data_IF_863744482069
#
_entry.id   IF_863744482069
#
_cell.length_a   1.000
_cell.length_b   1.000
_cell.length_c   1.000
_cell.angle_alpha   90.00
_cell.angle_beta   90.00
_cell.angle_gamma   90.00
#
_symmetry.space_group_name_H-M   'P 1'
#
loop_
_entity.id
_entity.type
_entity.pdbx_description
1 polymer ?
#
# COMPACT_ATOMS: atom_id res chain seq x y z
N UNK A 1 26.08 -11.31 -4.16
CA UNK A 1 25.57 -11.54 -5.58
C UNK A 1 25.85 -10.57 -6.43
N UNK A 2 26.28 -10.25 -7.25
CA UNK A 2 26.56 -8.90 -8.12
C UNK A 2 25.20 -9.14 -8.92
N UNK A 3 24.60 -7.60 -9.26
CA UNK A 3 23.33 -7.50 -10.31
C UNK A 3 22.71 -7.92 -9.17
N UNK A 4 22.02 -8.66 -8.38
CA UNK A 4 20.89 -9.10 -7.82
C UNK A 4 20.21 -7.28 -6.49
N UNK A 5 19.03 -7.05 -7.62
CA UNK A 5 18.31 -6.03 -6.97
C UNK A 5 17.21 -6.66 -5.53
N UNK A 6 17.10 -6.05 -4.82
CA UNK A 6 16.71 -6.12 -3.35
C UNK A 6 15.78 -4.50 -3.15
N UNK A 7 14.48 -4.83 -3.86
CA UNK A 7 13.38 -4.02 -3.36
C UNK A 7 13.34 -4.28 -1.80
N UNK A 8 12.84 -2.99 -0.95
CA UNK A 8 12.28 -2.78 0.18
C UNK A 8 11.42 -2.02 0.23
N UNK A 9 10.49 -2.51 1.24
CA UNK A 9 8.99 -1.69 1.81
C UNK A 9 9.63 -0.13 2.13
N UNK A 10 9.00 0.62 0.99
CA UNK A 10 9.23 2.36 1.79
C UNK A 10 8.26 3.02 2.81
N UNK A 11 8.64 3.33 3.82
CA UNK A 11 7.83 3.64 5.10
C UNK A 11 7.85 5.29 4.29
N UNK A 12 6.22 5.31 4.69
CA UNK A 12 5.43 6.92 3.92
C UNK A 12 4.71 7.15 5.17
N UNK A 13 5.32 8.60 5.64
CA UNK A 13 5.01 9.33 6.92
C UNK A 13 3.57 9.93 6.54
N UNK A 14 2.48 10.07 7.30
CA UNK A 14 1.33 10.22 7.31
C UNK A 14 1.21 11.53 6.67
N UNK A 15 2.05 12.79 6.62
CA UNK A 15 2.08 13.81 6.46
C UNK A 15 2.79 13.99 4.96
N UNK A 16 3.14 12.51 4.39
CA UNK A 16 4.07 12.85 3.10
C UNK A 16 3.25 12.11 2.14
N UNK A 17 2.40 11.26 2.72
CA UNK A 17 1.26 10.77 1.53
C UNK A 17 0.60 10.84 0.07
N UNK A 18 0.36 12.09 0.05
CA UNK A 18 -0.53 12.99 -1.28
C UNK A 18 1.30 13.17 -1.92
N UNK A 19 2.31 13.72 -1.20
CA UNK A 19 3.18 14.20 -1.89
C UNK A 19 3.91 12.89 -2.73
N UNK A 20 4.21 11.74 -1.88
CA UNK A 20 4.88 10.68 -2.13
C UNK A 20 3.72 9.88 -3.50
N UNK A 21 2.94 9.90 -3.30
CA UNK A 21 1.99 9.26 -4.37
C UNK A 21 1.74 9.76 -5.60
N UNK A 22 1.76 11.21 -5.11
CA UNK A 22 1.65 12.24 -6.78
C UNK A 22 3.53 11.87 -7.34
N UNK A 23 4.77 11.95 -6.73
CA UNK A 23 5.70 11.78 -7.54
C UNK A 23 5.91 10.51 -7.79
N UNK A 24 5.33 9.51 -7.95
CA UNK A 24 5.82 8.16 -8.12
C UNK A 24 4.56 7.41 -8.45
N UNK A 25 3.25 8.47 -9.11
CA UNK A 25 2.06 7.82 -10.33
C UNK A 25 1.60 7.26 -9.25
N UNK A 26 1.34 6.62 -8.16
CA UNK A 26 1.03 5.71 -7.11
C UNK A 26 -0.57 5.04 -7.64
N UNK A 27 -0.24 4.06 -7.36
CA UNK A 27 -1.27 3.32 -6.88
C UNK A 27 -1.93 3.36 -5.59
N UNK A 28 -3.03 3.52 -4.91
CA UNK A 28 -3.14 3.27 -3.80
C UNK A 28 -4.06 2.54 -3.33
N UNK A 29 -3.71 1.42 -2.71
CA UNK A 29 -5.36 0.56 -2.09
C UNK A 29 -4.94 0.71 -0.31
N UNK A 30 -6.47 0.70 -0.19
CA UNK A 30 -6.56 0.50 0.99
C UNK A 30 -7.12 -0.91 1.50
N UNK A 31 -6.12 -1.90 2.06
CA UNK A 31 -6.66 -3.43 2.54
C UNK A 31 -7.86 -3.62 3.51
N UNK A 32 -8.03 -3.07 4.24
CA UNK A 32 -8.88 -3.24 5.56
C UNK A 32 -9.98 -4.19 4.38
N UNK A 33 -10.70 -4.06 5.78
CA UNK A 33 -12.30 -4.91 5.51
C UNK A 33 -13.61 -3.79 4.93
N UNK A 34 -14.51 -4.37 4.28
CA UNK A 34 -16.16 -3.43 3.72
C UNK A 34 -16.15 -2.69 4.76
N UNK A 35 -16.84 -3.05 6.07
CA UNK A 35 -17.37 -2.48 6.94
C UNK A 35 -16.63 -1.19 7.29
N UNK A 36 -15.04 -1.41 7.13
CA UNK A 36 -14.49 -0.07 7.66
C UNK A 36 -14.35 0.68 6.26
N UNK A 37 -14.54 0.67 5.01
CA UNK A 37 -14.61 1.11 4.16
C UNK A 37 -15.67 2.58 4.45
N UNK A 38 -16.70 2.05 5.04
CA UNK A 38 -17.85 2.45 5.51
C UNK A 38 -17.53 3.97 5.88
N UNK A 39 -16.58 4.35 6.83
CA UNK A 39 -16.21 5.54 7.56
C UNK A 39 -15.58 6.22 7.24
N UNK A 40 -14.96 6.20 4.94
CA UNK A 40 -13.89 6.48 5.01
C UNK A 40 -12.67 5.98 4.56
N UNK A 41 -11.86 6.41 3.20
CA UNK A 41 -10.79 6.15 3.41
C UNK A 41 -10.32 7.05 2.37
N UNK A 42 -8.67 7.27 1.94
CA UNK A 42 -7.91 8.33 1.48
C UNK A 42 -8.94 8.44 0.32
N UNK A 43 -8.57 9.75 -0.21
CA UNK A 43 -8.95 9.86 -1.71
C UNK A 43 -8.38 9.35 -2.95
N UNK A 44 -9.40 8.69 -3.63
CA UNK A 44 -8.65 7.59 -4.99
C UNK A 44 -7.89 6.27 -4.76
N UNK A 45 -8.38 5.96 -3.36
CA UNK A 45 -8.05 4.64 -2.91
C UNK A 45 -8.66 3.79 -3.44
N UNK A 46 -8.04 2.65 -3.73
CA UNK A 46 -9.04 1.63 -4.38
C UNK A 46 -9.20 0.63 -3.25
N UNK A 47 -10.15 -0.12 -3.27
CA UNK A 47 -11.01 -0.81 -1.96
C UNK A 47 -10.58 -2.57 -2.23
N UNK A 48 -9.59 -3.04 -1.90
CA UNK A 48 -8.98 -4.39 -2.13
C UNK A 48 -8.81 -5.22 -1.10
N UNK A 49 -9.82 -5.43 0.09
CA UNK A 49 -9.32 -6.22 0.64
C UNK A 49 -7.71 -7.24 0.52
N UNK A 50 -7.29 -7.12 1.96
CA UNK A 50 -6.05 -8.08 2.61
C UNK A 50 -6.21 -9.87 1.46
N UNK A 51 -7.35 -10.49 2.06
CA UNK A 51 -7.31 -11.52 1.16
C UNK A 51 -7.27 -11.79 -0.73
N UNK A 52 -8.50 -10.61 -0.31
CA UNK A 52 -9.32 -10.26 -2.74
C UNK A 52 -7.79 -10.02 -3.19
N UNK A 53 -6.78 -9.24 -2.40
CA UNK A 53 -5.57 -8.25 -3.13
C UNK A 53 -4.54 -10.18 -3.05
N UNK A 54 -4.29 -10.78 -3.00
CA UNK A 54 -3.37 -12.07 -2.95
C UNK A 54 -3.99 -12.76 -4.05
N UNK A 55 -5.65 -12.90 -4.32
CA UNK A 55 -6.29 -13.10 -5.00
C UNK A 55 -5.57 -13.31 -6.48
N UNK A 56 -5.61 -11.65 -6.15
CA UNK A 56 -5.31 -11.35 -8.00
C UNK A 56 -4.22 -10.56 -7.91
N UNK A 57 -3.22 -11.34 -6.95
CA UNK A 57 -1.74 -10.69 -7.28
C UNK A 57 -1.16 -10.66 -8.93
N UNK A 58 -1.24 -12.00 -9.62
CA UNK A 58 -0.97 -11.52 -11.15
C UNK A 58 -1.39 -11.05 -11.86
N UNK A 59 -2.28 -10.24 -11.43
CA UNK A 59 -3.31 -9.04 -12.66
C UNK A 59 -2.43 -8.03 -12.39
N UNK A 60 -1.58 -7.72 -11.66
CA UNK A 60 -1.42 -6.47 -11.16
C UNK A 60 0.32 -6.11 -11.84
N UNK A 61 -0.03 -4.53 -12.09
CA UNK A 61 1.49 -4.69 -12.73
C UNK A 61 2.49 -4.20 -11.94
N UNK A 62 3.38 -5.19 -11.87
CA UNK A 62 4.76 -5.09 -11.00
C UNK A 62 5.86 -3.95 -10.98
N UNK A 63 5.37 -3.14 -12.29
CA UNK A 63 6.47 -1.94 -11.95
C UNK A 63 5.28 -0.59 -11.75
N UNK A 64 4.32 -0.64 -11.86
CA UNK A 64 3.38 0.61 -10.62
C UNK A 64 3.72 0.69 -9.14
N UNK A 65 3.81 1.62 -8.89
CA UNK A 65 4.08 1.85 -7.68
C UNK A 65 2.93 1.95 -6.82
N UNK A 66 2.66 1.44 -5.46
CA UNK A 66 1.82 0.94 -4.71
C UNK A 66 2.24 1.62 -3.49
N UNK A 67 0.95 2.09 -2.79
CA UNK A 67 0.86 2.92 -1.26
C UNK A 67 -0.35 1.80 -0.70
N UNK A 68 0.26 1.21 0.24
CA UNK A 68 -0.99 0.00 0.95
C UNK A 68 -1.37 1.20 2.27
N UNK A 69 -2.43 0.95 2.61
CA UNK A 69 -2.93 1.93 3.48
C UNK A 69 -3.53 0.55 4.11
N UNK A 70 -4.12 0.58 5.31
CA UNK A 70 -4.74 0.23 6.33
C UNK A 70 -5.01 0.99 7.73
N UNK A 71 -5.92 0.55 8.53
CA UNK A 71 -6.23 1.48 9.76
C UNK A 71 -4.73 2.10 10.40
N UNK A 72 -3.95 1.00 11.03
CA UNK A 72 -2.79 1.34 11.61
C UNK A 72 -1.62 1.07 11.15
N UNK A 73 -1.17 0.31 9.94
CA UNK A 73 -0.03 0.58 9.37
C UNK A 73 0.44 -1.39 9.67
N UNK A 74 -0.47 -2.17 9.82
CA UNK A 74 -0.09 -3.84 10.29
C UNK A 74 -0.18 -4.44 9.03
N UNK A 75 -1.39 -4.64 8.61
CA UNK A 75 -2.03 -5.06 8.11
C UNK A 75 -1.64 -4.49 6.29
N UNK A 76 -1.65 -3.44 5.82
CA UNK A 76 -0.92 -2.73 4.92
C UNK A 76 0.89 -3.06 4.62
N UNK A 77 1.14 -3.39 5.73
CA UNK A 77 2.68 -3.74 6.20
C UNK A 77 3.09 -5.16 5.60
N UNK A 78 1.81 -6.19 6.20
CA UNK A 78 1.98 -7.44 5.70
C UNK A 78 2.09 -7.31 4.37
N UNK A 79 0.77 -6.39 3.07
CA UNK A 79 0.74 -6.62 1.54
C UNK A 79 1.99 -6.20 1.63
N UNK A 80 2.71 -4.72 2.15
CA UNK A 80 3.74 -4.57 1.30
C UNK A 80 4.74 -5.45 0.98
N UNK A 81 5.18 -6.28 2.09
CA UNK A 81 6.38 -6.98 2.25
C UNK A 81 6.39 -8.21 1.60
N UNK A 82 5.00 -8.61 1.28
CA UNK A 82 4.48 -9.96 0.43
C UNK A 82 4.48 -9.33 -1.00
N UNK A 83 4.42 -8.23 -1.52
CA UNK A 83 4.72 -7.68 -3.22
C UNK A 83 5.79 -7.29 -3.23
N UNK A 84 6.99 -6.99 -2.53
CA UNK A 84 8.19 -6.87 -2.57
C UNK A 84 8.63 -7.78 -2.94
N UNK A 85 8.36 -9.11 -1.99
CA UNK A 85 9.13 -10.89 -2.38
C UNK A 85 8.33 -11.58 -3.31
N UNK A 86 7.34 -11.03 -4.44
CA UNK A 86 6.71 -11.03 -5.92
C UNK A 86 6.87 -10.33 -6.94
N UNK A 87 8.23 -9.33 -6.60
CA UNK A 87 8.75 -8.58 -8.01
C UNK A 87 8.41 -7.41 -8.08
N UNK A 88 7.57 -6.94 -7.39
CA UNK A 88 7.14 -5.22 -7.18
C UNK A 88 7.95 -4.18 -6.86
N UNK A 89 8.33 -3.25 -8.13
CA UNK A 89 9.70 -2.35 -7.77
C UNK A 89 9.50 -1.15 -6.97
N UNK A 90 8.25 -0.36 -6.52
CA UNK A 90 7.80 0.25 -5.70
C UNK A 90 6.66 0.51 -4.93
N UNK A 91 7.17 -0.05 -3.80
CA UNK A 91 6.03 -0.45 -3.04
C UNK A 91 6.30 -0.07 -1.50
N UNK A 92 5.12 1.02 -1.02
CA UNK A 92 5.42 1.28 0.30
C UNK A 92 3.85 1.76 1.28
N UNK A 93 3.93 1.73 2.37
CA UNK A 93 2.99 1.42 3.37
C UNK A 93 3.35 2.63 4.32
N UNK A 94 1.68 3.26 4.54
CA UNK A 94 1.62 4.48 5.29
C UNK A 94 2.06 4.41 6.60
N UNK A 95 2.63 4.71 6.99
CA UNK A 95 3.12 4.46 8.20
C UNK A 95 2.38 4.67 9.47
N UNK A 96 1.54 4.07 10.57
CA UNK A 96 0.38 4.98 11.27
C UNK A 96 -0.97 4.56 10.50
N UNK A 97 -1.05 4.06 9.42
CA UNK A 97 -2.29 3.98 8.75
C UNK A 97 -2.87 5.39 8.77
N UNK A 98 -4.22 5.22 8.27
CA UNK A 98 -5.48 6.08 8.60
C UNK A 98 -5.25 6.63 10.11
N UNK A 99 -5.53 5.81 11.26
CA UNK A 99 -5.47 7.25 12.41
C UNK A 99 -4.01 7.84 12.77
N UNK A 100 -3.20 7.79 11.86
CA UNK A 100 -2.21 8.63 11.83
C UNK A 100 -2.88 10.13 11.33
N UNK A 101 -3.95 9.97 10.34
CA UNK A 101 -4.38 10.66 9.31
C UNK A 101 -5.55 11.46 10.15
N UNK A 102 -5.74 10.81 11.07
CA UNK A 102 -7.33 11.16 12.23
C UNK A 102 -8.56 10.49 10.99
N UNK A 103 -8.59 9.67 9.91
CA UNK A 103 -9.30 9.17 9.53
C UNK A 103 -10.26 7.33 9.78
N UNK A 104 -9.51 7.39 11.34
CA UNK A 104 -9.93 5.72 11.45
C UNK A 104 -9.81 6.00 13.23
#
# INVERSE_FOLDING_TARGET
MIGERVSEVVLVQARDWETWSRDHDAVIIDVREPFEWAMGTLPGAELIGLGSLFANLDELDRSRAILFVCRSGNRSGVAAELFVRHGFDEVANLTGGLVALGLA
#
